data_IF_435898798466
#
_entry.id   IF_435898798466
#
_cell.length_a   1.000
_cell.length_b   1.000
_cell.length_c   1.000
_cell.angle_alpha   90.00
_cell.angle_beta   90.00
_cell.angle_gamma   90.00
#
_symmetry.space_group_name_H-M   'P 1'
#
loop_
_entity.id
_entity.type
_entity.pdbx_description
1 polymer ?
#
# COMPACT_ATOMS: atom_id res chain seq x y z
N UNK A 1 6.81 15.78 -4.63
CA UNK A 1 6.15 15.43 -3.28
C UNK A 1 4.96 15.80 -3.37
N UNK A 2 4.09 15.57 -4.00
CA UNK A 2 2.52 15.49 -4.00
C UNK A 2 1.99 14.58 -4.68
N UNK A 3 1.88 13.03 -4.39
CA UNK A 3 0.92 12.33 -5.06
C UNK A 3 0.87 10.73 -3.90
N UNK A 4 1.35 11.28 -2.53
CA UNK A 4 1.03 10.28 -1.64
C UNK A 4 -0.50 10.67 -0.90
N UNK A 5 -0.96 11.72 -1.05
CA UNK A 5 -2.38 12.48 -0.37
C UNK A 5 -3.80 12.29 -0.61
N UNK A 6 -3.86 11.78 -1.98
CA UNK A 6 -5.02 11.53 -3.20
C UNK A 6 -6.05 10.62 -3.05
N UNK A 7 -4.83 9.44 -2.69
CA UNK A 7 -5.39 8.30 -2.58
C UNK A 7 -6.18 7.81 -0.89
N UNK A 8 -6.69 8.81 -0.25
CA UNK A 8 -7.46 9.11 0.93
C UNK A 8 -8.97 9.10 0.65
N UNK A 9 -8.78 9.90 -0.96
CA UNK A 9 -10.54 10.17 -1.17
C UNK A 9 -11.12 9.22 -1.74
N UNK A 10 -11.13 8.10 -1.85
CA UNK A 10 -12.13 7.17 -1.97
C UNK A 10 -13.76 7.64 -0.98
N UNK A 11 -14.43 8.04 -2.40
CA UNK A 11 -15.90 8.65 -1.84
C UNK A 11 -16.63 7.75 -0.93
N UNK A 12 -16.73 7.50 0.18
CA UNK A 12 -17.46 7.20 1.59
C UNK A 12 -17.30 6.20 1.89
N UNK A 13 -16.86 5.09 2.45
CA UNK A 13 -16.37 3.94 2.95
C UNK A 13 -14.96 4.33 3.82
N UNK A 14 -15.06 3.60 5.24
CA UNK A 14 -14.14 4.00 6.24
C UNK A 14 -12.64 3.65 5.77
N UNK A 15 -11.71 4.24 6.47
CA UNK A 15 -10.06 3.87 6.08
C UNK A 15 -10.08 2.84 5.37
N UNK A 16 -9.60 2.34 4.17
CA UNK A 16 -8.96 1.55 3.31
C UNK A 16 -8.15 1.08 3.92
N UNK A 17 -8.34 0.08 4.55
CA UNK A 17 -7.20 -0.71 4.83
C UNK A 17 -5.87 -1.63 4.34
N UNK A 18 -6.87 -1.85 3.06
CA UNK A 18 -5.77 -2.53 1.89
C UNK A 18 -5.23 -1.23 0.86
N UNK A 19 -5.22 0.13 1.00
CA UNK A 19 -4.89 0.81 0.02
C UNK A 19 -3.64 0.91 1.26
N UNK A 20 -3.99 1.42 2.20
CA UNK A 20 -2.92 2.03 3.29
C UNK A 20 -1.94 0.70 3.59
N UNK A 21 -2.11 -0.60 3.87
CA UNK A 21 -1.24 -2.02 3.97
C UNK A 21 -0.13 -1.47 3.09
N UNK A 22 -1.49 -1.55 1.24
CA UNK A 22 -0.56 -1.59 0.11
C UNK A 22 0.98 -0.27 -0.04
N UNK A 23 0.67 0.88 0.68
CA UNK A 23 1.66 1.86 0.97
C UNK A 23 2.97 1.74 2.00
N UNK A 24 2.00 1.12 2.55
CA UNK A 24 3.07 0.67 4.09
C UNK A 24 4.08 -0.49 3.07
N UNK A 25 3.70 -1.47 2.37
CA UNK A 25 4.49 -2.33 2.13
C UNK A 25 5.26 -1.76 0.97
N UNK A 26 4.94 -1.01 -0.41
CA UNK A 26 5.87 -0.46 -0.88
C UNK A 26 6.82 0.52 -0.35
N UNK A 27 6.72 0.86 0.89
CA UNK A 27 7.45 1.81 1.67
C UNK A 27 8.31 0.91 2.35
N UNK A 28 7.66 -0.53 2.63
CA UNK A 28 8.71 -0.78 3.41
C UNK A 28 9.68 -1.63 2.11
N UNK A 29 9.37 -2.26 1.65
CA UNK A 29 10.46 -2.41 0.29
C UNK A 29 10.95 -1.60 -0.14
N UNK A 30 10.95 -0.48 0.05
CA UNK A 30 12.31 0.82 -0.55
C UNK A 30 12.78 1.58 0.73
N UNK A 31 13.14 0.69 2.10
CA UNK A 31 13.79 0.66 3.46
C UNK A 31 13.36 1.07 4.46
N UNK A 32 12.09 1.67 4.47
CA UNK A 32 11.55 2.25 5.39
C UNK A 32 11.34 1.09 6.56
N UNK A 33 11.62 1.22 7.58
CA UNK A 33 11.69 0.57 8.85
C UNK A 33 10.28 0.80 9.89
N UNK A 34 9.85 2.24 10.01
CA UNK A 34 8.57 2.96 10.12
C UNK A 34 7.27 1.96 9.78
N UNK A 35 7.48 1.97 8.49
CA UNK A 35 6.41 1.46 7.35
C UNK A 35 6.27 -0.18 7.36
N UNK A 36 7.15 -0.72 8.37
CA UNK A 36 7.28 -2.46 8.62
C UNK A 36 6.53 -2.17 9.32
N UNK A 37 6.42 -1.70 10.49
CA UNK A 37 5.65 -1.34 12.00
C UNK A 37 4.35 -1.42 11.49
N UNK A 38 3.68 -0.28 10.81
CA UNK A 38 2.92 0.15 10.51
C UNK A 38 2.12 -1.07 9.53
N UNK A 39 2.61 -1.60 8.84
CA UNK A 39 2.35 -2.52 7.92
C UNK A 39 1.73 -3.86 8.81
N UNK A 40 2.81 -4.16 10.08
CA UNK A 40 2.20 -5.39 10.61
C UNK A 40 0.80 -5.10 11.28
N UNK A 41 0.97 -3.85 12.26
CA UNK A 41 0.15 -3.38 12.83
C UNK A 41 -1.63 -2.97 11.90
N UNK A 42 -1.37 -2.80 10.83
CA UNK A 42 -2.79 -2.93 9.86
C UNK A 42 -3.07 -4.51 9.36
N UNK A 43 -2.49 -4.79 9.49
CA UNK A 43 -2.61 -6.35 9.08
C UNK A 43 -2.73 -7.08 10.22
N UNK A 44 -2.71 -7.05 11.24
CA UNK A 44 -3.75 -7.62 12.72
C UNK A 44 -4.99 -7.11 12.34
N UNK A 45 -5.59 -5.87 11.80
CA UNK A 45 -6.93 -5.37 12.01
C UNK A 45 -7.89 -5.63 10.12
N UNK A 46 -6.88 -6.47 9.59
CA UNK A 46 -7.47 -7.05 8.08
C UNK A 46 -7.52 -8.44 7.94
N UNK A 47 -8.88 -8.97 7.58
CA UNK A 47 -8.42 -10.09 6.97
C UNK A 47 -7.66 -10.70 6.58
N UNK A 48 -7.58 -12.01 6.58
CA UNK A 48 -6.45 -12.77 5.52
C UNK A 48 -6.73 -12.44 3.96
N UNK A 49 -7.88 -12.63 3.34
CA UNK A 49 -8.36 -12.15 2.19
C UNK A 49 -7.79 -10.62 1.92
N UNK A 50 -8.03 -9.60 2.82
CA UNK A 50 -7.47 -8.07 2.56
C UNK A 50 -6.21 -8.14 2.41
N UNK A 51 -5.23 -8.86 3.65
CA UNK A 51 -3.77 -8.65 3.74
C UNK A 51 -3.35 -9.29 1.92
N UNK A 52 -3.70 -10.40 1.78
CA UNK A 52 -3.72 -11.07 0.62
C UNK A 52 -3.66 -9.95 -0.91
N UNK A 53 -5.10 -8.92 -0.80
CA UNK A 53 -5.19 -8.09 -2.32
C UNK A 53 -4.52 -7.28 -1.78
N UNK A 54 -4.04 -6.48 -0.45
CA UNK A 54 -3.05 -5.17 -0.19
C UNK A 54 -1.85 -5.74 -0.92
N UNK A 55 -1.15 -6.81 -0.49
CA UNK A 55 0.02 -7.45 -1.30
C UNK A 55 0.07 -7.72 -2.93
N UNK A 56 -1.02 -8.35 -3.46
CA UNK A 56 -0.85 -8.41 -4.61
C UNK A 56 -0.61 -6.51 -5.66
N UNK A 57 -1.68 -6.28 -4.81
CA UNK A 57 -1.82 -4.67 -5.66
C UNK A 57 -0.54 -3.94 -5.26
N UNK A 58 0.09 -3.84 -4.53
CA UNK A 58 1.51 -3.47 -4.04
C UNK A 58 2.37 -4.45 -5.04
N UNK A 59 2.61 -5.50 -4.82
CA UNK A 59 3.34 -5.89 -6.20
C UNK A 59 3.19 -5.65 -7.39
N UNK A 60 1.74 -5.51 -7.89
CA UNK A 60 1.47 -5.43 -9.26
C UNK A 60 1.69 -3.71 -9.77
N UNK A 61 1.53 -2.69 -8.50
CA UNK A 61 2.68 -1.42 -8.43
C UNK A 61 3.70 -1.46 -8.61
N UNK A 62 4.61 -2.53 -7.97
CA UNK A 62 6.17 -2.17 -8.31
C UNK A 62 6.49 -2.71 -9.40
N UNK A 63 5.70 -3.85 -9.89
CA UNK A 63 5.98 -4.12 -11.07
C UNK A 63 5.62 -3.02 -12.53
N UNK A 64 4.98 -2.36 -12.33
CA UNK A 64 4.30 -1.40 -13.38
C UNK A 64 5.29 -0.16 -12.81
N UNK A 65 5.76 -0.09 -12.20
CA UNK A 65 6.73 1.38 -11.57
C UNK A 65 8.34 0.83 -12.46
N UNK A 66 8.91 -0.59 -12.45
CA UNK A 66 9.98 -0.84 -13.02
C UNK A 66 9.57 -0.96 -14.32
N UNK A 67 8.45 -1.25 -14.60
CA UNK A 67 7.81 -1.27 -16.38
C UNK A 67 7.95 0.07 -17.03
N UNK A 68 7.94 1.40 -16.08
CA UNK A 68 7.58 2.63 -16.73
C UNK A 68 8.42 2.98 -17.68
N UNK A 69 7.96 3.45 -19.49
CA UNK A 69 9.28 3.67 -19.61
C UNK A 69 9.22 5.39 -19.74
N UNK A 70 10.52 5.31 -19.93
CA UNK A 70 11.26 7.08 -19.22
C UNK A 70 10.13 7.66 -20.33
N UNK A 71 9.28 8.53 -20.30
CA UNK A 71 8.60 9.29 -21.19
C UNK A 71 8.31 10.77 -20.75
#
# INVERSE_FOLDING_TARGET
MRRGFEAACGRGRGVDLIEAHKWFNIAAAKGCREAVHHRRELSDQMSAQEVAEAQRQAREWLALQHHAPAA
#
